data_IF_624226756571
#
_entry.id   IF_624226756571
#
_cell.length_a   1.000
_cell.length_b   1.000
_cell.length_c   1.000
_cell.angle_alpha   90.00
_cell.angle_beta   90.00
_cell.angle_gamma   90.00
#
_symmetry.space_group_name_H-M   'P 1'
#
loop_
_entity.id
_entity.type
_entity.pdbx_description
1 polymer ?
#
# COMPACT_ATOMS: atom_id res chain seq x y z
N UNK A 1 -39.36 33.88 -23.29
CA UNK A 1 -38.56 32.69 -22.51
C UNK A 1 -37.51 32.32 -23.42
N UNK A 2 -36.42 32.35 -23.02
CA UNK A 2 -35.55 31.25 -23.45
C UNK A 2 -35.59 30.32 -23.25
N UNK A 3 -35.38 29.65 -23.68
CA UNK A 3 -34.76 27.66 -23.76
C UNK A 3 -33.61 28.02 -22.41
N UNK A 4 -33.52 26.41 -21.83
CA UNK A 4 -32.77 26.21 -21.07
C UNK A 4 -31.57 26.02 -22.20
N UNK A 5 -30.39 26.15 -21.90
CA UNK A 5 -29.17 25.97 -22.94
C UNK A 5 -28.69 24.51 -22.72
N UNK A 6 -28.62 23.56 -23.94
CA UNK A 6 -28.77 22.02 -23.32
C UNK A 6 -27.10 21.97 -22.79
N UNK A 7 -27.06 21.40 -21.54
CA UNK A 7 -25.41 21.26 -21.07
C UNK A 7 -25.03 20.20 -21.95
N UNK A 8 -23.78 20.32 -22.54
CA UNK A 8 -23.02 19.51 -23.48
C UNK A 8 -22.26 18.77 -22.91
N UNK A 9 -22.79 17.49 -22.03
CA UNK A 9 -21.98 16.45 -21.36
C UNK A 9 -20.77 16.55 -22.18
N UNK A 10 -19.73 16.88 -20.81
CA UNK A 10 -17.97 16.37 -21.67
C UNK A 10 -18.13 15.28 -22.04
N UNK A 11 -17.63 15.38 -22.91
CA UNK A 11 -16.55 13.66 -23.73
C UNK A 11 -16.03 12.75 -21.83
N UNK A 12 -16.33 11.71 -22.25
CA UNK A 12 -15.90 11.48 -21.24
C UNK A 12 -14.16 11.17 -21.16
N UNK A 13 -13.30 11.06 -19.59
CA UNK A 13 -12.00 11.24 -20.03
C UNK A 13 -11.71 9.94 -20.93
N UNK A 14 -10.93 9.85 -21.85
CA UNK A 14 -10.89 8.92 -22.81
C UNK A 14 -9.01 8.22 -22.11
N UNK A 15 -9.18 7.28 -21.49
CA UNK A 15 -7.96 6.51 -20.99
C UNK A 15 -7.19 5.74 -21.85
N UNK A 16 -5.89 5.84 -22.38
CA UNK A 16 -5.59 5.48 -22.88
C UNK A 16 -4.50 4.19 -22.35
N UNK A 17 -5.26 3.07 -22.55
CA UNK A 17 -4.93 1.46 -21.98
C UNK A 17 -4.42 0.55 -22.56
N UNK A 18 -2.88 0.30 -22.21
CA UNK A 18 -2.46 -0.66 -22.94
C UNK A 18 -3.38 -2.14 -22.83
N UNK A 19 -3.07 -2.82 -23.64
CA UNK A 19 -3.87 -4.50 -23.46
C UNK A 19 -4.01 -4.88 -22.33
N UNK A 20 -2.41 -5.19 -21.38
CA UNK A 20 -2.59 -5.70 -20.34
C UNK A 20 -3.14 -5.08 -19.13
N UNK A 21 -3.32 -3.77 -19.70
CA UNK A 21 -4.37 -3.24 -18.45
C UNK A 21 -5.89 -3.32 -18.71
N UNK A 22 -6.54 -3.70 -20.08
CA UNK A 22 -8.06 -3.75 -19.94
C UNK A 22 -8.48 -4.38 -19.09
N UNK A 23 -7.50 -5.63 -19.06
CA UNK A 23 -8.93 -7.23 -18.63
C UNK A 23 -9.03 -7.32 -17.15
N UNK A 24 -10.46 -6.54 -16.71
CA UNK A 24 -10.52 -6.91 -14.94
C UNK A 24 -11.28 -8.05 -15.17
N UNK A 25 -10.49 -9.53 -13.98
CA UNK A 25 -11.22 -9.98 -13.53
C UNK A 25 -11.98 -9.74 -11.73
N UNK A 26 -13.13 -10.15 -12.02
CA UNK A 26 -13.47 -9.68 -10.55
C UNK A 26 -14.10 -10.24 -9.64
N UNK A 27 -13.72 -10.44 -8.36
CA UNK A 27 -13.77 -11.38 -7.77
C UNK A 27 -14.92 -10.53 -6.22
N UNK A 28 -15.51 -11.88 -5.20
CA UNK A 28 -16.34 -11.07 -3.97
C UNK A 28 -15.15 -11.31 -3.02
N UNK A 29 -14.22 -11.52 -2.28
CA UNK A 29 -13.67 -12.14 -1.44
C UNK A 29 -14.08 -12.03 -0.07
N UNK A 30 -14.66 -11.20 0.22
CA UNK A 30 -15.42 -10.77 1.52
C UNK A 30 -17.11 -10.37 1.54
N UNK A 31 -17.46 -9.33 1.66
CA UNK A 31 -19.06 -9.31 2.07
C UNK A 31 -20.00 -9.30 0.64
N UNK A 32 -20.99 -9.74 0.59
CA UNK A 32 -21.33 -10.14 -0.47
C UNK A 32 -22.30 -8.59 -1.04
N UNK A 33 -22.49 -8.28 -1.80
CA UNK A 33 -23.28 -6.74 -2.98
C UNK A 33 -24.82 -7.23 -2.60
N UNK A 34 -25.49 -6.72 -1.59
CA UNK A 34 -26.71 -6.80 -1.77
C UNK A 34 -27.53 -5.97 -3.14
N UNK A 35 -26.96 -5.20 -3.24
CA UNK A 35 -27.90 -4.38 -4.52
C UNK A 35 -26.97 -4.57 -6.15
N UNK A 36 -27.43 -5.51 -6.48
CA UNK A 36 -26.47 -6.27 -7.77
C UNK A 36 -26.50 -4.78 -8.96
N UNK A 37 -27.92 -3.35 -8.71
CA UNK A 37 -27.57 -2.85 -9.91
C UNK A 37 -26.61 -1.71 -9.78
N UNK A 38 -25.99 -1.86 -8.67
CA UNK A 38 -24.11 -1.21 -8.49
C UNK A 38 -23.34 -1.80 -9.06
N UNK A 39 -23.36 -2.96 -9.20
CA UNK A 39 -22.55 -3.88 -10.47
C UNK A 39 -22.63 -3.34 -11.82
N UNK A 40 -23.49 -3.12 -11.93
CA UNK A 40 -24.14 -2.93 -13.76
C UNK A 40 -23.39 -1.42 -14.20
N UNK A 41 -23.68 -0.61 -13.11
CA UNK A 41 -23.48 0.95 -13.25
C UNK A 41 -21.80 1.20 -13.05
N UNK A 42 -21.32 0.23 -12.43
CA UNK A 42 -19.61 0.37 -11.99
C UNK A 42 -19.13 -0.57 -12.93
N UNK A 43 -19.72 -1.40 -13.84
CA UNK A 43 -19.49 -2.22 -15.31
C UNK A 43 -19.41 -1.38 -16.37
N UNK A 44 -21.00 -0.94 -16.40
CA UNK A 44 -20.63 0.48 -17.54
C UNK A 44 -19.85 1.36 -17.30
N UNK A 45 -19.95 2.08 -15.89
CA UNK A 45 -18.90 3.29 -15.65
C UNK A 45 -17.33 2.87 -16.65
N UNK A 46 -17.23 1.75 -16.01
CA UNK A 46 -15.38 1.14 -16.52
C UNK A 46 -15.65 0.54 -17.65
N UNK A 47 -15.99 0.11 -18.87
CA UNK A 47 -16.40 -0.18 -19.85
C UNK A 47 -16.40 1.12 -20.94
N UNK A 48 -17.27 2.24 -20.27
CA UNK A 48 -17.15 3.83 -21.43
C UNK A 48 -15.52 3.99 -21.07
N UNK A 49 -14.57 3.61 -20.30
CA UNK A 49 -13.34 4.52 -20.13
C UNK A 49 -12.35 3.40 -20.50
N UNK A 50 -12.53 2.55 -21.24
CA UNK A 50 -11.92 1.63 -21.85
C UNK A 50 -11.50 0.06 -21.35
N UNK A 51 -11.80 -0.50 -19.76
CA UNK A 51 -11.36 -1.45 -19.12
C UNK A 51 -12.84 -2.57 -19.83
N UNK A 52 -12.31 -3.85 -19.69
CA UNK A 52 -13.18 -5.14 -19.90
C UNK A 52 -13.25 -5.56 -18.54
N UNK A 53 -14.78 -5.69 -18.06
CA UNK A 53 -15.00 -6.59 -17.10
C UNK A 53 -15.16 -8.28 -17.30
N UNK A 54 -14.57 -9.32 -16.96
CA UNK A 54 -15.15 -10.31 -16.37
C UNK A 54 -15.84 -10.67 -14.80
N UNK A 55 -16.98 -11.00 -14.50
CA UNK A 55 -17.45 -11.31 -13.43
C UNK A 55 -17.28 -12.97 -12.87
N UNK A 56 -16.36 -13.09 -11.78
CA UNK A 56 -16.50 -14.59 -11.46
C UNK A 56 -17.99 -14.69 -11.05
N UNK A 57 -18.49 -16.06 -11.85
CA UNK A 57 -19.39 -16.64 -11.12
C UNK A 57 -20.30 -16.69 -10.04
N UNK A 58 -19.50 -16.85 -9.02
CA UNK A 58 -19.90 -16.44 -7.78
C UNK A 58 -19.51 -15.26 -7.06
N UNK A 59 -19.37 -14.20 -7.56
CA UNK A 59 -19.09 -12.98 -7.45
C UNK A 59 -20.74 -12.68 -6.72
N UNK A 60 -21.30 -12.47 -7.18
CA UNK A 60 -23.06 -12.50 -6.70
C UNK A 60 -23.79 -13.23 -5.60
N UNK A 61 -23.00 -14.51 -5.10
CA UNK A 61 -23.61 -15.16 -4.02
C UNK A 61 -23.28 -14.23 -3.10
N UNK A 62 -24.50 -14.85 -2.09
CA UNK A 62 -24.86 -14.49 -0.65
C UNK A 62 -25.05 -15.61 0.23
N UNK A 63 -24.34 -15.57 1.21
CA UNK A 63 -24.03 -16.76 2.24
C UNK A 63 -24.28 -16.08 3.53
N UNK A 64 -24.97 -16.56 4.52
CA UNK A 64 -25.52 -16.27 5.98
C UNK A 64 -25.41 -14.66 6.11
N UNK A 65 -26.22 -14.06 5.11
CA UNK A 65 -26.48 -12.55 4.96
C UNK A 65 -25.63 -11.46 4.81
N UNK A 66 -24.26 -11.98 4.85
CA UNK A 66 -23.03 -10.75 4.65
C UNK A 66 -21.77 -11.04 4.01
N UNK A 67 -21.47 -12.93 3.69
CA UNK A 67 -20.68 -13.45 2.70
C UNK A 67 -20.75 -13.35 2.02
N UNK A 68 -19.96 -13.43 0.71
CA UNK A 68 -20.21 -13.71 -0.79
C UNK A 68 -19.96 -14.85 -1.25
N UNK A 69 -20.50 -16.08 -0.63
CA UNK A 69 -20.58 -17.26 -0.52
C UNK A 69 -19.39 -17.70 0.93
N UNK A 70 -19.90 -19.08 1.13
CA UNK A 70 -18.86 -19.48 1.77
C UNK A 70 -17.06 -19.51 1.94
N UNK A 71 -16.76 -19.63 2.96
CA UNK A 71 -15.06 -19.67 3.06
C UNK A 71 -14.71 -20.49 1.87
N UNK A 72 -14.98 -21.43 1.64
CA UNK A 72 -14.44 -22.49 -0.06
C UNK A 72 -14.91 -21.87 -0.87
N UNK A 73 -15.81 -21.44 -1.51
CA UNK A 73 -16.54 -20.01 -2.40
C UNK A 73 -15.33 -19.14 -2.86
N UNK A 74 -15.21 -18.70 -1.47
CA UNK A 74 -14.60 -17.16 -1.79
C UNK A 74 -12.74 -17.70 -1.91
N UNK A 75 -12.24 -18.61 -1.29
CA UNK A 75 -11.28 -19.10 -1.90
C UNK A 75 -11.03 -19.46 -3.37
N UNK A 76 -12.09 -20.21 -3.73
CA UNK A 76 -12.09 -20.91 -5.38
C UNK A 76 -12.24 -19.57 -6.21
N UNK A 77 -13.23 -18.62 -6.00
CA UNK A 77 -12.70 -17.34 -6.50
C UNK A 77 -10.97 -17.02 -7.09
N UNK A 78 -10.24 -17.20 -5.92
CA UNK A 78 -8.87 -16.60 -6.16
C UNK A 78 -7.87 -17.36 -7.33
N UNK A 79 -8.73 -18.95 -7.02
CA UNK A 79 -7.64 -20.00 -7.74
C UNK A 79 -8.46 -19.89 -9.32
N UNK A 80 -9.84 -19.60 -9.73
CA UNK A 80 -10.29 -19.14 -11.08
C UNK A 80 -9.97 -17.73 -11.58
N UNK A 81 -9.54 -17.04 -10.46
CA UNK A 81 -8.91 -15.42 -11.01
C UNK A 81 -7.42 -15.81 -11.36
N UNK A 82 -6.63 -16.36 -10.73
CA UNK A 82 -5.31 -16.64 -11.19
C UNK A 82 -5.38 -17.55 -12.61
N UNK A 83 -6.71 -18.70 -12.73
CA UNK A 83 -6.23 -19.45 -14.02
C UNK A 83 -6.88 -18.59 -15.13
N UNK A 84 -7.25 -17.37 -15.11
CA UNK A 84 -8.28 -16.74 -16.02
C UNK A 84 -7.25 -15.73 -16.97
N UNK A 85 -7.53 -15.25 -18.36
CA UNK A 85 -6.42 -14.80 -18.87
C UNK A 85 -6.77 -13.40 -18.44
N UNK A 86 -7.31 -12.51 -17.91
CA UNK A 86 -7.06 -11.61 -17.29
C UNK A 86 -6.06 -10.98 -16.46
N UNK A 87 -5.35 -9.83 -16.66
CA UNK A 87 -3.98 -9.90 -15.98
C UNK A 87 -4.08 -9.27 -14.94
N UNK A 88 -5.41 -8.65 -14.30
CA UNK A 88 -5.94 -7.74 -13.19
C UNK A 88 -6.97 -8.51 -12.37
N UNK A 89 -6.77 -8.46 -10.97
CA UNK A 89 -7.69 -8.89 -10.45
C UNK A 89 -8.17 -8.01 -9.57
N UNK A 90 -9.95 -7.73 -9.40
CA UNK A 90 -10.34 -6.43 -8.60
C UNK A 90 -10.94 -7.34 -7.63
N UNK A 91 -10.93 -6.55 -6.30
CA UNK A 91 -12.18 -7.46 -5.18
C UNK A 91 -13.38 -6.13 -5.74
N UNK A 92 -14.67 -6.67 -5.40
CA UNK A 92 -15.72 -5.88 -6.57
C UNK A 92 -16.22 -4.96 -5.18
N UNK A 93 -15.72 -5.27 -3.63
CA UNK A 93 -15.98 -4.34 -2.69
C UNK A 93 -15.12 -5.12 -1.24
N UNK A 94 -14.86 -4.07 -0.17
CA UNK A 94 -14.27 -4.55 1.03
C UNK A 94 -15.32 -5.50 1.50
N UNK A 95 -15.24 -5.51 3.22
CA UNK A 95 -16.12 -5.79 3.98
C UNK A 95 -15.96 -7.00 5.03
N UNK A 96 -15.97 -7.72 5.11
CA UNK A 96 -15.20 -8.91 6.13
C UNK A 96 -15.52 -10.25 6.06
N UNK A 97 -14.20 -10.83 6.74
CA UNK A 97 -14.51 -12.68 6.12
C UNK A 97 -13.06 -13.35 5.50
N UNK A 98 -12.06 -12.34 4.82
CA UNK A 98 -11.10 -12.93 4.03
C UNK A 98 -10.19 -13.57 5.49
N UNK A 99 -10.10 -13.12 6.63
CA UNK A 99 -9.27 -13.37 7.53
C UNK A 99 -9.72 -14.94 8.10
N UNK A 100 -10.24 -15.77 7.49
CA UNK A 100 -11.44 -17.21 8.04
C UNK A 100 -10.71 -17.78 7.33
N UNK A 101 -10.04 -17.46 6.43
CA UNK A 101 -9.43 -19.05 5.44
C UNK A 101 -8.31 -18.72 4.52
N UNK A 102 -7.13 -17.37 5.50
CA UNK A 102 -5.89 -17.32 5.15
C UNK A 102 -5.18 -18.32 4.61
N UNK A 103 -5.16 -19.25 5.66
CA UNK A 103 -4.41 -20.90 6.23
C UNK A 103 -4.04 -21.81 4.77
N UNK A 104 -5.46 -21.52 4.17
CA UNK A 104 -5.94 -22.44 3.18
C UNK A 104 -5.45 -21.56 1.54
N UNK A 105 -5.10 -20.46 1.49
CA UNK A 105 -4.52 -20.11 0.35
C UNK A 105 -3.12 -20.57 -0.13
N UNK A 106 -2.39 -21.24 -1.01
CA UNK A 106 -1.37 -21.37 -2.12
C UNK A 106 -1.01 -19.87 -2.27
N UNK A 107 -0.21 -19.50 -1.53
CA UNK A 107 -0.15 -17.83 -1.68
C UNK A 107 1.40 -17.53 -2.90
N UNK A 108 1.86 -19.14 -3.53
CA UNK A 108 2.71 -19.07 -3.85
C UNK A 108 2.56 -19.55 -5.28
N UNK A 109 1.74 -19.36 -5.57
CA UNK A 109 1.02 -20.43 -6.99
C UNK A 109 0.08 -19.00 -7.31
N UNK A 110 -0.45 -18.03 -6.49
CA UNK A 110 -1.21 -16.95 -6.58
C UNK A 110 -0.20 -15.69 -6.97
N UNK A 111 1.45 -15.58 -6.24
CA UNK A 111 2.43 -14.94 -6.51
C UNK A 111 2.76 -15.40 -8.12
N UNK A 112 3.07 -16.86 -8.05
CA UNK A 112 3.67 -16.52 -9.36
C UNK A 112 2.94 -17.02 -10.98
N UNK A 113 0.91 -16.12 -10.24
CA UNK A 113 0.21 -16.13 -11.30
C UNK A 113 0.72 -14.73 -12.51
N UNK A 114 1.29 -14.32 -11.82
CA UNK A 114 1.64 -12.74 -12.56
C UNK A 114 0.49 -11.95 -12.15
N UNK A 115 -0.34 -12.16 -11.51
CA UNK A 115 -1.76 -11.30 -11.60
C UNK A 115 -1.78 -9.96 -10.75
N UNK A 116 -2.27 -9.08 -11.13
CA UNK A 116 -2.31 -7.89 -10.19
C UNK A 116 -3.20 -7.67 -9.78
N UNK A 117 -3.30 -8.24 -7.87
CA UNK A 117 -4.41 -8.22 -7.04
C UNK A 117 -4.67 -7.27 -6.38
N UNK A 118 -6.09 -6.73 -6.99
CA UNK A 118 -5.90 -5.12 -6.77
C UNK A 118 -7.61 -5.38 -5.65
N UNK A 119 -7.18 -4.23 -4.42
CA UNK A 119 -8.66 -4.49 -3.67
C UNK A 119 -7.98 -3.29 -2.13
N UNK A 120 -9.05 -3.03 -1.55
CA UNK A 120 -8.69 -2.27 0.23
C UNK A 120 -9.19 -2.55 1.12
N UNK A 121 -9.49 -2.19 1.99
CA UNK A 121 -10.07 -2.36 3.29
C UNK A 121 -10.01 -3.68 3.89
N UNK A 122 -10.80 -4.32 3.88
CA UNK A 122 -10.64 -6.24 4.43
C UNK A 122 -9.38 -6.90 3.54
N UNK A 123 -9.56 -6.73 1.93
CA UNK A 123 -8.62 -6.90 1.53
C UNK A 123 -7.00 -6.60 1.96
N UNK A 124 -7.30 -5.68 2.77
CA UNK A 124 -5.63 -5.65 3.35
C UNK A 124 -5.15 -6.42 3.70
N UNK A 125 -5.77 -7.96 4.42
CA UNK A 125 -5.43 -8.92 4.76
C UNK A 125 -4.91 -9.95 3.87
N UNK A 126 -5.18 -9.64 2.83
CA UNK A 126 -4.27 -10.30 1.40
C UNK A 126 -3.28 -10.33 1.27
N UNK A 127 -3.20 -8.64 1.37
CA UNK A 127 -1.69 -7.49 0.69
C UNK A 127 -0.64 -8.10 1.90
N UNK A 128 -1.21 -8.11 2.88
CA UNK A 128 -0.71 -8.36 4.13
C UNK A 128 0.37 -9.79 4.22
N UNK A 129 -0.59 -10.48 4.13
CA UNK A 129 -0.51 -11.87 3.98
C UNK A 129 0.41 -12.38 2.35
N UNK A 130 0.04 -11.63 1.43
CA UNK A 130 1.11 -12.21 0.36
C UNK A 130 2.48 -11.44 0.35
N UNK A 131 2.86 -10.34 1.25
CA UNK A 131 4.20 -9.71 1.17
C UNK A 131 4.29 -10.44 2.53
N UNK A 132 3.99 -10.98 3.51
CA UNK A 132 5.00 -11.97 4.22
C UNK A 132 5.02 -13.49 4.10
N UNK A 133 4.09 -13.72 3.06
CA UNK A 133 4.42 -15.31 2.78
C UNK A 133 5.84 -15.34 1.73
N UNK A 134 5.75 -13.95 0.46
CA UNK A 134 5.76 -14.42 -1.00
C UNK A 134 7.13 -12.98 -1.13
N UNK A 135 6.62 -12.13 -0.37
CA UNK A 135 7.14 -10.70 -0.81
C UNK A 135 6.61 -10.14 -1.69
N UNK A 136 5.73 -10.53 -2.71
CA UNK A 136 4.90 -10.21 -3.68
C UNK A 136 3.98 -9.10 -3.76
N UNK A 137 4.43 -8.30 -4.49
CA UNK A 137 3.50 -6.68 -4.97
C UNK A 137 2.11 -6.78 -5.14
N UNK A 138 0.73 -6.58 -4.28
CA UNK A 138 -0.15 -6.36 -4.64
C UNK A 138 0.05 -4.88 -4.70
N UNK A 139 -1.82 -4.73 -5.16
CA UNK A 139 -2.35 -3.32 -4.81
C UNK A 139 -3.45 -2.71 -4.48
N UNK A 140 -3.16 -1.70 -3.52
CA UNK A 140 -3.81 -1.63 -2.75
C UNK A 140 -4.52 -0.22 -3.18
N UNK A 141 -5.91 -0.55 -3.78
CA UNK A 141 -7.17 0.38 -4.33
C UNK A 141 -7.73 0.26 -4.44
N UNK A 142 -8.80 1.17 -5.53
CA UNK A 142 -10.29 1.02 -5.55
C UNK A 142 -11.52 -0.29 -5.66
N UNK A 143 -12.11 -0.70 -5.44
CA UNK A 143 -13.02 -2.04 -5.26
C UNK A 143 -13.88 -1.58 -6.55
N UNK A 144 -14.55 -2.17 -6.88
CA UNK A 144 -15.82 -2.12 -7.97
C UNK A 144 -16.83 -1.58 -7.58
N UNK A 145 -17.64 -1.48 -6.62
CA UNK A 145 -18.75 -1.16 -6.06
C UNK A 145 -18.75 0.07 -4.86
N UNK A 146 -17.41 0.43 -4.63
CA UNK A 146 -16.89 1.30 -3.82
C UNK A 146 -16.37 2.62 -4.56
N UNK A 147 -16.11 2.66 -5.45
CA UNK A 147 -15.54 3.64 -6.18
C UNK A 147 -16.07 4.20 -7.59
N UNK A 148 -16.44 3.03 -8.36
CA UNK A 148 -17.18 2.97 -9.65
C UNK A 148 -18.71 2.77 -9.85
N UNK A 149 -19.89 2.41 -8.99
CA UNK A 149 -21.54 2.70 -9.22
C UNK A 149 -22.00 3.32 -8.72
N UNK A 150 -21.25 4.89 -8.52
CA UNK A 150 -21.89 6.37 -8.51
C UNK A 150 -23.06 6.26 -9.62
N UNK A 151 -24.39 7.07 -9.14
CA UNK A 151 -25.84 6.39 -9.57
C UNK A 151 -25.99 7.75 -11.31
N UNK A 152 -25.05 9.21 -10.69
CA UNK A 152 -24.74 10.29 -11.60
C UNK A 152 -23.28 9.28 -11.82
N UNK A 153 -22.48 9.11 -13.33
CA UNK A 153 -21.36 8.88 -13.55
C UNK A 153 -20.57 10.17 -13.14
N UNK A 154 -20.89 11.64 -13.46
CA UNK A 154 -20.01 12.68 -13.34
C UNK A 154 -19.44 12.74 -11.32
N UNK A 155 -19.82 11.91 -10.79
CA UNK A 155 -19.18 12.03 -9.65
C UNK A 155 -17.94 10.97 -8.87
N UNK A 156 -18.02 10.02 -10.20
CA UNK A 156 -16.69 9.11 -10.22
C UNK A 156 -15.51 10.21 -9.78
N UNK A 157 -14.92 9.71 -8.74
CA UNK A 157 -13.29 10.63 -8.65
C UNK A 157 -12.37 10.00 -9.59
N UNK A 158 -12.29 11.49 -10.12
CA UNK A 158 -10.95 11.48 -11.44
C UNK A 158 -9.84 10.89 -10.91
N UNK A 159 -9.26 11.76 -10.04
CA UNK A 159 -7.78 11.05 -9.64
C UNK A 159 -8.14 9.31 -9.60
N UNK A 160 -8.84 8.81 -8.66
CA UNK A 160 -9.09 7.84 -8.36
C UNK A 160 -9.31 6.63 -10.27
N UNK A 161 -9.45 7.00 -10.82
CA UNK A 161 -9.97 6.49 -12.16
C UNK A 161 -8.52 6.62 -12.81
N UNK A 162 -7.66 7.86 -13.15
CA UNK A 162 -6.64 8.07 -13.48
C UNK A 162 -5.31 7.37 -12.77
N UNK A 163 -5.18 7.26 -11.55
CA UNK A 163 -4.22 6.64 -10.93
C UNK A 163 -4.41 5.21 -10.78
N UNK A 164 -5.99 4.61 -11.26
CA UNK A 164 -5.75 3.31 -11.35
C UNK A 164 -5.60 2.67 -12.66
N UNK A 165 -5.97 3.76 -13.85
CA UNK A 165 -5.39 3.66 -14.73
C UNK A 165 -3.89 3.21 -15.31
N UNK A 166 -2.89 4.50 -14.50
CA UNK A 166 -1.96 4.49 -14.81
C UNK A 166 -1.02 3.12 -14.13
N UNK A 167 -1.45 2.66 -12.64
CA UNK A 167 -1.16 1.92 -12.36
C UNK A 167 -1.84 0.37 -12.74
N UNK A 168 -2.65 0.52 -12.86
CA UNK A 168 -2.53 -1.40 -14.01
C UNK A 168 -1.33 -1.01 -15.00
N UNK A 169 -1.15 0.34 -16.10
CA UNK A 169 -0.07 0.14 -17.37
C UNK A 169 0.83 -0.06 -16.60
N UNK A 170 1.39 0.08 -15.66
CA UNK A 170 2.88 0.31 -15.25
C UNK A 170 3.92 1.90 -15.89
N UNK A 171 2.24 3.28 -15.92
CA UNK A 171 2.79 3.96 -16.08
C UNK A 171 2.72 4.96 -14.88
N UNK A 172 2.56 4.89 -13.84
CA UNK A 172 2.16 6.00 -12.37
C UNK A 172 3.50 5.56 -11.60
N UNK A 173 4.56 6.80 -11.90
CA UNK A 173 5.93 6.86 -11.47
C UNK A 173 5.80 8.14 -10.23
N UNK A 174 4.70 8.81 -9.96
CA UNK A 174 4.71 10.03 -9.15
C UNK A 174 3.23 9.94 -8.76
N UNK A 175 3.28 10.45 -7.55
CA UNK A 175 2.18 10.98 -6.61
C UNK A 175 2.49 12.20 -5.86
N UNK A 176 1.54 13.12 -6.25
CA UNK A 176 1.91 14.45 -4.96
C UNK A 176 0.54 14.71 -4.50
N UNK A 177 0.83 14.87 -3.30
CA UNK A 177 -0.81 15.10 -2.34
C UNK A 177 -0.05 16.19 -1.13
N UNK A 178 -1.33 17.27 -0.95
CA UNK A 178 -0.78 17.94 0.40
C UNK A 178 -0.79 17.06 1.66
N UNK A 179 0.11 17.46 2.34
CA UNK A 179 0.80 16.92 3.66
C UNK A 179 0.64 17.90 5.04
N UNK A 180 0.94 17.29 6.06
CA UNK A 180 1.26 17.78 7.05
C UNK A 180 2.10 16.61 8.22
N UNK A 181 3.24 17.07 8.65
CA UNK A 181 3.71 16.09 9.54
C UNK A 181 4.78 15.68 10.04
N UNK A 182 5.81 16.18 8.27
CA UNK A 182 6.81 15.86 8.30
C UNK A 182 7.82 17.55 7.79
N UNK A 183 9.11 17.83 8.21
CA UNK A 183 9.56 19.11 7.86
C UNK A 183 9.78 19.07 6.13
N UNK A 184 10.05 19.96 5.58
CA UNK A 184 10.57 20.26 4.54
C UNK A 184 12.08 19.71 4.46
N UNK A 185 12.16 18.80 2.87
CA UNK A 185 13.01 18.04 2.71
C UNK A 185 13.28 17.03 3.44
N UNK A 186 12.33 16.22 3.90
CA UNK A 186 12.17 15.14 4.36
C UNK A 186 12.46 14.15 3.10
N UNK A 187 13.01 13.01 3.35
CA UNK A 187 13.50 12.38 2.18
C UNK A 187 13.44 10.61 3.21
N UNK A 188 12.78 9.75 2.32
CA UNK A 188 13.13 8.03 3.08
C UNK A 188 12.53 7.21 1.90
N UNK A 189 13.22 5.62 1.86
CA UNK A 189 13.53 5.10 0.35
C UNK A 189 12.65 3.94 1.18
N UNK A 190 11.60 2.67 1.08
CA UNK A 190 11.61 1.88 2.28
C UNK A 190 10.41 1.19 1.44
N UNK A 191 10.14 -0.39 1.91
CA UNK A 191 9.25 -0.85 1.50
C UNK A 191 7.61 -0.31 1.87
N UNK A 192 6.49 -0.11 0.59
CA UNK A 192 5.26 0.55 0.61
C UNK A 192 4.52 -0.92 1.31
N UNK A 193 3.72 -0.61 2.33
CA UNK A 193 2.66 -1.25 3.31
C UNK A 193 1.97 -1.29 3.97
N UNK A 194 0.94 -1.62 4.16
CA UNK A 194 -0.10 -1.57 5.94
C UNK A 194 -1.44 -1.52 4.58
N UNK A 195 -2.32 -0.46 4.89
CA UNK A 195 -3.69 -0.50 4.32
C UNK A 195 -4.86 -0.02 5.59
N UNK A 196 -5.83 -1.18 5.96
CA UNK A 196 -6.66 -0.85 6.88
C UNK A 196 -5.99 -0.85 8.41
N UNK A 197 -6.35 -0.41 8.96
CA UNK A 197 -5.55 -0.21 10.64
C UNK A 197 -5.99 -1.38 11.53
N UNK A 198 -7.13 -1.55 11.41
CA UNK A 198 -8.02 -2.80 12.12
C UNK A 198 -7.21 -4.46 11.55
N UNK A 199 -7.17 -3.87 9.75
CA UNK A 199 -6.72 -5.40 9.65
C UNK A 199 -5.13 -5.76 9.82
N UNK A 200 -4.39 -4.35 9.97
CA UNK A 200 -3.38 -4.64 9.96
C UNK A 200 -2.88 -5.08 11.35
N UNK A 201 -3.69 -4.41 12.59
CA UNK A 201 -3.55 -4.57 13.68
C UNK A 201 -4.17 -6.49 14.00
N UNK A 202 -4.98 -6.92 13.52
CA UNK A 202 -6.00 -8.39 13.42
C UNK A 202 -4.48 -8.95 13.32
N UNK A 203 -3.60 -8.96 12.29
CA UNK A 203 -2.83 -9.87 12.30
C UNK A 203 -1.40 -10.03 12.54
N UNK A 204 -1.26 -8.95 13.17
CA UNK A 204 -0.41 -8.43 14.43
C UNK A 204 0.01 -9.81 14.97
N UNK A 205 1.35 -10.39 15.17
CA UNK A 205 1.45 -11.87 15.95
C UNK A 205 1.67 -12.67 14.81
N UNK A 206 0.74 -12.42 13.86
CA UNK A 206 -0.06 -13.84 13.32
C UNK A 206 1.40 -14.38 11.82
N UNK A 207 1.64 -15.44 11.61
CA UNK A 207 2.40 -15.43 10.19
C UNK A 207 2.30 -14.77 9.23
N UNK A 208 1.00 -14.12 8.74
CA UNK A 208 0.53 -13.32 8.19
C UNK A 208 0.92 -11.97 8.34
N UNK A 209 1.58 -11.54 9.37
CA UNK A 209 1.67 -9.95 9.18
C UNK A 209 3.38 -10.00 8.81
N UNK A 210 3.53 -9.27 7.80
CA UNK A 210 4.67 -8.87 7.25
C UNK A 210 5.46 -8.53 8.40
N UNK A 211 7.11 -8.55 8.04
CA UNK A 211 8.22 -8.30 8.76
C UNK A 211 9.22 -6.90 8.06
N UNK A 212 8.51 -6.02 7.95
CA UNK A 212 9.12 -5.01 7.09
C UNK A 212 10.07 -4.22 8.37
N UNK A 213 11.35 -4.28 8.36
CA UNK A 213 12.11 -3.10 8.78
C UNK A 213 12.55 -1.41 7.91
N UNK A 214 12.47 -0.34 8.42
CA UNK A 214 12.88 0.73 7.70
C UNK A 214 11.72 0.52 5.97
N UNK A 215 10.38 0.04 6.66
CA UNK A 215 9.49 0.64 5.54
C UNK A 215 9.02 1.94 5.82
N UNK A 216 7.70 2.32 4.55
CA UNK A 216 6.93 3.13 4.09
C UNK A 216 5.69 2.63 4.72
N UNK A 217 5.24 2.87 6.40
CA UNK A 217 3.54 2.20 6.48
C UNK A 217 2.71 3.60 6.21
N UNK A 218 1.87 2.38 5.34
CA UNK A 218 0.57 3.90 5.21
C UNK A 218 -0.66 3.12 5.45
N UNK A 219 -1.80 4.05 6.61
CA UNK A 219 -2.73 3.47 7.14
C UNK A 219 -3.77 4.59 7.35
N UNK A 220 -5.18 3.34 6.86
CA UNK A 220 -6.22 4.11 6.80
C UNK A 220 -7.01 3.64 7.75
N UNK A 221 -8.61 3.91 7.95
CA UNK A 221 -9.76 3.41 8.95
C UNK A 221 -10.99 3.69 8.58
N UNK A 222 -11.43 3.17 8.82
CA UNK A 222 -13.26 3.60 8.10
C UNK A 222 -14.18 3.45 9.51
N UNK A 223 -15.24 4.36 10.01
CA UNK A 223 -16.03 4.07 11.26
C UNK A 223 -15.50 3.77 12.38
N UNK A 224 -14.51 4.02 12.68
CA UNK A 224 -13.73 3.85 13.84
C UNK A 224 -13.65 5.59 14.94
N UNK A 225 -14.11 5.61 16.08
CA UNK A 225 -14.08 6.43 17.03
C UNK A 225 -12.60 6.95 17.11
N UNK A 226 -11.94 8.11 17.62
CA UNK A 226 -10.44 8.32 17.65
C UNK A 226 -9.69 7.95 18.68
N UNK A 227 -10.69 7.28 19.76
CA UNK A 227 -9.71 6.59 20.81
C UNK A 227 -9.73 5.73 20.51
N UNK A 228 -10.08 4.74 19.77
CA UNK A 228 -9.93 3.32 19.18
C UNK A 228 -9.03 3.36 18.42
N UNK A 229 -8.72 3.99 17.24
CA UNK A 229 -7.89 4.66 16.65
C UNK A 229 -6.28 4.71 17.47
N UNK A 230 -6.64 5.21 18.20
CA UNK A 230 -5.20 5.49 19.22
C UNK A 230 -4.98 4.22 19.92
N UNK A 231 -5.81 3.46 20.21
CA UNK A 231 -5.89 2.41 21.18
C UNK A 231 -4.80 0.90 20.00
N UNK A 232 -5.47 1.48 18.72
CA UNK A 232 -4.50 0.63 17.73
C UNK A 232 -3.54 1.13 16.97
N UNK A 233 -3.21 2.65 17.09
CA UNK A 233 -1.60 2.79 17.22
C UNK A 233 -1.29 2.87 18.20
N UNK A 234 -1.63 2.95 19.56
CA UNK A 234 -0.41 2.38 20.39
C UNK A 234 -0.06 1.14 20.49
N UNK A 235 -1.39 -0.13 19.93
CA UNK A 235 -0.60 -1.47 19.87
C UNK A 235 0.59 -1.34 18.91
N UNK A 236 0.72 -0.99 17.38
CA UNK A 236 1.38 -0.68 17.22
C UNK A 236 2.85 -0.21 17.39
N UNK A 237 2.76 0.42 18.76
CA UNK A 237 3.77 1.50 19.24
C UNK A 237 4.27 0.71 19.73
N UNK A 238 3.65 -0.11 21.11
CA UNK A 238 4.19 -1.15 21.80
C UNK A 238 5.11 -2.39 21.55
N UNK A 239 4.05 -2.54 20.36
CA UNK A 239 5.45 -3.87 19.40
C UNK A 239 6.27 -3.51 18.56
N UNK A 240 6.53 -2.09 18.71
CA UNK A 240 7.48 -1.33 18.04
C UNK A 240 7.91 -0.94 16.25
N UNK A 241 6.30 -1.74 16.25
CA UNK A 241 6.24 -1.81 14.23
C UNK A 241 6.58 -0.34 14.26
N UNK A 242 5.70 0.75 15.04
CA UNK A 242 5.72 2.27 14.42
C UNK A 242 7.24 2.55 14.08
N UNK A 243 7.87 2.24 15.43
CA UNK A 243 9.32 2.78 15.38
C UNK A 243 10.31 2.19 14.82
N UNK A 244 9.56 1.03 13.54
CA UNK A 244 11.01 0.89 12.80
C UNK A 244 10.83 0.90 11.43
N UNK A 245 9.78 2.31 10.98
CA UNK A 245 9.81 2.71 9.81
C UNK A 245 10.42 3.88 9.32
N UNK A 246 10.74 4.41 8.29
CA UNK A 246 11.03 5.36 8.17
C UNK A 246 10.10 6.35 7.87
N UNK A 247 8.64 6.01 7.72
CA UNK A 247 7.54 6.84 8.22
C UNK A 247 6.38 6.21 7.77
N UNK A 248 5.57 7.11 8.52
CA UNK A 248 4.02 6.45 8.47
C UNK A 248 3.52 7.61 7.91
N UNK A 249 2.66 7.05 7.10
CA UNK A 249 1.53 7.99 6.01
C UNK A 249 0.25 7.88 6.07
N UNK A 250 -0.72 8.40 6.77
CA UNK A 250 -1.93 8.42 7.06
C UNK A 250 -2.93 8.98 5.58
N UNK A 251 -3.21 7.81 5.42
CA UNK A 251 -4.76 7.92 4.60
C UNK A 251 -5.82 8.66 5.26
N UNK A 252 -6.92 8.15 5.13
CA UNK A 252 -8.47 8.56 5.08
C UNK A 252 -8.87 8.08 6.53
N UNK A 253 -9.26 8.59 7.59
CA UNK A 253 -10.17 8.23 8.69
C UNK A 253 -11.02 8.55 8.93
N UNK A 254 -12.47 8.02 8.96
CA UNK A 254 -13.67 7.90 8.83
C UNK A 254 -14.27 8.20 10.03
N UNK A 255 -15.18 8.70 10.98
CA UNK A 255 -15.87 8.60 11.82
C UNK A 255 -17.23 8.88 12.17
N UNK A 256 -17.86 9.09 13.44
CA UNK A 256 -19.02 9.80 13.83
C UNK A 256 -18.46 10.38 15.01
N UNK A 257 -18.11 11.55 15.48
CA UNK A 257 -18.31 12.40 16.65
C UNK A 257 -19.61 11.62 17.63
N UNK A 258 -19.27 11.31 18.78
CA UNK A 258 -20.28 11.25 19.94
C UNK A 258 -20.57 11.47 20.20
N UNK A 259 -21.78 12.00 21.01
CA UNK A 259 -23.01 13.15 21.85
C UNK A 259 -21.81 13.82 22.75
N UNK A 260 -21.39 14.75 22.89
CA UNK A 260 -20.82 15.70 24.40
C UNK A 260 -19.19 14.51 24.16
N UNK A 261 -18.76 13.89 23.19
CA UNK A 261 -17.11 13.79 23.47
C UNK A 261 -16.35 14.64 22.49
N UNK A 262 -15.69 15.49 23.23
CA UNK A 262 -14.68 16.51 22.20
C UNK A 262 -13.05 15.81 21.40
N UNK A 263 -13.14 14.34 22.08
CA UNK A 263 -11.90 13.69 21.19
C UNK A 263 -11.55 13.46 19.97
N UNK A 264 -10.70 13.93 19.27
CA UNK A 264 -10.86 14.18 17.52
C UNK A 264 -9.52 13.49 17.28
N UNK A 265 -9.45 13.11 15.85
CA UNK A 265 -8.30 12.65 15.05
C UNK A 265 -6.62 13.33 15.43
N UNK A 266 -7.24 14.81 14.89
CA UNK A 266 -6.21 15.49 15.30
C UNK A 266 -5.60 15.71 16.81
N UNK A 267 -5.93 15.45 17.53
CA UNK A 267 -5.33 15.13 18.83
C UNK A 267 -4.87 13.71 19.46
N UNK A 268 -5.76 12.41 18.55
CA UNK A 268 -4.71 11.32 18.33
C UNK A 268 -3.00 11.42 18.01
N UNK A 269 -3.37 12.19 16.09
CA UNK A 269 -2.02 12.61 15.49
C UNK A 269 -0.95 13.75 16.52
N UNK A 270 -1.83 14.83 17.18
CA UNK A 270 -0.50 15.14 17.88
C UNK A 270 0.15 14.69 19.07
N UNK A 271 -0.80 13.59 20.16
CA UNK A 271 -0.28 12.82 20.80
C UNK A 271 0.63 12.20 19.87
N UNK A 272 0.38 10.90 19.65
CA UNK A 272 1.06 9.70 18.76
C UNK A 272 2.51 10.70 18.38
N UNK A 273 2.26 11.60 17.87
CA UNK A 273 3.89 12.53 17.33
C UNK A 273 4.77 13.03 18.51
N UNK A 274 4.25 12.94 19.77
CA UNK A 274 5.24 13.15 20.50
C UNK A 274 5.44 11.33 21.35
N UNK A 275 5.01 10.13 20.99
CA UNK A 275 5.08 9.47 21.25
C UNK A 275 6.48 8.29 20.55
N UNK A 276 6.76 8.53 19.35
CA UNK A 276 7.47 8.24 18.11
C UNK A 276 7.99 9.19 18.01
N UNK A 277 9.87 8.52 17.12
CA UNK A 277 10.32 9.64 16.99
C UNK A 277 10.13 9.69 15.06
N UNK A 278 9.51 8.17 14.44
CA UNK A 278 9.03 8.49 13.64
C UNK A 278 8.17 9.38 12.83
N UNK A 279 8.20 10.05 11.63
CA UNK A 279 7.60 10.94 10.44
C UNK A 279 5.80 10.04 10.77
N UNK A 280 5.21 11.12 11.38
CA UNK A 280 3.73 10.63 11.02
C UNK A 280 3.07 11.97 9.89
N UNK A 281 3.42 11.14 8.79
CA UNK A 281 2.35 12.29 7.71
C UNK A 281 1.14 12.01 7.59
N UNK A 282 0.36 13.12 7.44
CA UNK A 282 -0.87 13.53 6.92
C UNK A 282 -1.49 13.28 5.57
N UNK A 283 -2.84 13.04 4.94
CA UNK A 283 -3.13 13.39 3.59
C UNK A 283 -2.63 12.64 2.64
N UNK A 284 -2.67 11.52 2.56
CA UNK A 284 -2.43 10.39 1.54
C UNK A 284 -3.86 10.62 1.19
N UNK A 285 -4.20 10.56 0.16
CA UNK A 285 -5.66 9.97 -0.83
C UNK A 285 -6.04 8.85 -0.97
N UNK A 286 -6.26 8.44 0.63
CA UNK A 286 -6.16 6.59 0.26
C UNK A 286 -7.40 6.42 1.46
N UNK A 287 -8.33 5.57 1.11
CA UNK A 287 -9.26 5.14 2.35
C UNK A 287 -10.87 4.95 1.86
N UNK A 288 -11.56 5.32 2.67
CA UNK A 288 -12.88 4.95 2.56
C UNK A 288 -14.14 6.68 1.82
N UNK A 289 -12.95 7.44 1.73
CA UNK A 289 -13.66 8.55 0.97
C UNK A 289 -13.50 8.26 -0.44
N UNK A 290 -14.31 9.56 -1.23
CA UNK A 290 -14.24 9.68 -2.66
C UNK A 290 -12.57 9.10 -3.65
N UNK A 291 -12.00 9.84 -3.02
CA UNK A 291 -10.33 9.77 -3.71
C UNK A 291 -9.92 8.68 -3.13
N UNK A 292 -9.30 7.99 -4.08
CA UNK A 292 -8.41 6.46 -3.54
C UNK A 292 -7.70 6.12 -4.88
N UNK A 293 -6.01 6.02 -4.36
CA UNK A 293 -5.36 6.38 -5.10
C UNK A 293 -5.14 4.59 -5.11
N UNK A 294 -3.96 4.26 -6.37
CA UNK A 294 -3.76 3.30 -6.54
C UNK A 294 -2.10 2.62 -5.79
N UNK A 295 -1.51 2.10 -5.04
CA UNK A 295 -0.57 2.14 -4.35
C UNK A 295 -0.01 0.12 -4.72
N UNK A 296 1.39 0.35 -4.83
CA UNK A 296 1.97 -0.99 -4.96
C UNK A 296 2.22 -1.42 -3.47
N UNK A 297 1.39 -2.20 -2.84
CA UNK A 297 1.61 -2.34 -2.02
C UNK A 297 2.64 -3.81 -1.70
N UNK A 298 3.38 -3.61 -0.98
CA UNK A 298 5.39 -4.77 -0.94
C UNK A 298 6.28 -4.02 -2.11
N UNK A 299 5.89 -2.85 -2.69
CA UNK A 299 7.00 -2.55 -3.91
C UNK A 299 8.40 -1.44 -2.63
N UNK A 300 9.46 -1.08 -3.17
CA UNK A 300 10.23 -0.56 -2.93
C UNK A 300 9.89 0.83 -3.84
N UNK A 301 9.50 1.89 -2.76
CA UNK A 301 9.43 2.94 -2.89
C UNK A 301 10.40 4.16 -2.13
N UNK A 302 9.91 5.59 -2.86
CA UNK A 302 10.85 7.01 -2.51
C UNK A 302 9.19 7.74 -2.12
N UNK A 303 9.55 8.43 -0.80
CA UNK A 303 9.33 9.12 -0.02
C UNK A 303 9.32 10.69 0.31
N UNK A 304 9.24 11.96 -0.72
CA UNK A 304 9.62 13.06 -0.06
C UNK A 304 8.32 13.97 -0.13
N UNK A 305 8.86 15.05 0.90
CA UNK A 305 8.33 16.32 1.22
C UNK A 305 9.06 17.55 0.86
N UNK A 306 8.48 18.62 0.54
CA UNK A 306 8.91 20.16 0.04
C UNK A 306 7.35 20.88 0.61
N UNK A 307 7.68 22.02 1.57
CA UNK A 307 6.68 22.73 2.56
C UNK A 307 5.41 21.89 2.75
N UNK A 308 4.48 21.59 1.94
CA UNK A 308 3.15 21.31 2.09
C UNK A 308 2.76 20.30 1.01
N UNK A 309 3.59 19.66 0.32
CA UNK A 309 3.73 18.59 -0.82
C UNK A 309 4.52 17.14 -0.09
N UNK A 310 3.45 15.90 -0.02
CA UNK A 310 4.50 15.00 -0.06
C UNK A 310 4.47 14.53 -1.65
N UNK A 311 5.67 13.69 -2.07
CA UNK A 311 5.80 12.85 -3.15
C UNK A 311 6.00 11.63 -2.79
N UNK A 312 5.24 10.89 -2.99
CA UNK A 312 5.15 9.15 -3.32
C UNK A 312 5.94 8.68 -4.56
N UNK A 313 7.32 8.34 -4.35
CA UNK A 313 8.00 8.14 -6.27
C UNK A 313 7.84 6.58 -5.97
N UNK A 314 6.73 6.07 -7.03
CA UNK A 314 6.60 4.58 -7.57
C UNK A 314 7.61 4.35 -8.26
N UNK A 315 7.65 2.70 -7.80
CA UNK A 315 9.30 1.75 -9.21
C UNK A 315 8.58 1.89 -10.45
N UNK A 316 8.90 2.12 -11.59
CA UNK A 316 8.78 2.38 -13.07
C UNK A 316 9.91 1.82 -13.85
N UNK A 317 9.75 1.12 -14.82
CA UNK A 317 10.43 0.38 -15.78
C UNK A 317 10.87 0.96 -16.92
N UNK A 318 12.56 1.53 -16.70
CA UNK A 318 13.21 2.38 -17.54
C UNK A 318 14.05 1.08 -18.17
N UNK A 319 13.62 0.99 -19.35
CA UNK A 319 14.14 -0.27 -20.33
C UNK A 319 15.57 0.00 -20.26
N UNK A 320 16.27 -0.97 -18.99
CA UNK A 320 17.82 -1.34 -19.10
C UNK A 320 17.36 -3.04 -19.65
N UNK A 321 17.48 -3.45 -20.59
CA UNK A 321 18.22 -4.73 -20.46
C UNK A 321 19.32 -5.44 -19.66
N UNK A 322 19.06 -6.37 -19.47
CA UNK A 322 19.99 -7.18 -18.13
C UNK A 322 21.19 -6.65 -19.01
N UNK A 323 22.24 -6.03 -18.28
CA UNK A 323 23.52 -5.52 -19.24
C UNK A 323 23.99 -6.89 -18.18
N UNK A 324 24.22 -8.13 -18.57
CA UNK A 324 24.64 -9.10 -18.49
C UNK A 324 26.55 -9.00 -17.96
N UNK A 325 27.17 -9.14 -16.82
CA UNK A 325 28.71 -9.09 -16.75
C UNK A 325 29.25 -9.53 -17.51
N UNK A 326 30.62 -8.74 -18.36
CA UNK A 326 30.97 -8.79 -19.20
C UNK A 326 31.93 -9.90 -18.30
N UNK A 327 32.27 -11.22 -18.42
CA UNK A 327 33.39 -12.03 -18.02
C UNK A 327 34.36 -11.96 -18.46
N UNK A 328 35.04 -10.56 -18.19
CA UNK A 328 36.84 -10.71 -18.88
C UNK A 328 37.85 -10.86 -17.77
N UNK A 329 37.84 -12.45 -17.37
CA UNK A 329 39.20 -12.59 -17.19
C UNK A 329 39.92 -14.19 -17.58
N UNK A 330 40.66 -14.28 -18.39
CA UNK A 330 41.48 -15.70 -18.96
C UNK A 330 42.09 -16.11 -17.34
N UNK A 331 42.06 -17.30 -17.41
CA UNK A 331 43.43 -18.19 -16.63
C UNK A 331 43.21 -19.21 -17.29
N UNK A 332 44.45 -19.81 -17.46
CA UNK A 332 44.35 -21.18 -17.93
C UNK A 332 44.34 -22.22 -16.74
N UNK A 333 43.82 -23.33 -17.24
CA UNK A 333 43.94 -25.11 -16.37
C UNK A 333 44.24 -25.20 -14.83
N UNK A 334 44.63 -26.84 -14.82
CA UNK A 334 43.98 -27.83 -15.74
C UNK A 334 43.04 -28.72 -14.36
N UNK A 335 43.14 -30.24 -14.81
CA UNK A 335 41.87 -30.81 -15.67
C UNK A 335 41.36 -32.13 -13.75
N UNK A 336 40.23 -32.38 -14.51
CA UNK A 336 39.53 -33.55 -14.10
C UNK A 336 39.82 -34.92 -13.20
N UNK A 337 39.20 -34.77 -11.94
CA UNK A 337 39.16 -36.31 -11.62
C UNK A 337 38.02 -35.96 -10.48
N UNK A 338 37.25 -37.04 -10.30
CA UNK A 338 37.39 -38.42 -10.62
C UNK A 338 36.93 -39.34 -9.37
N UNK A 339 35.79 -39.63 -9.43
CA UNK A 339 34.79 -40.43 -9.15
C UNK A 339 34.50 -40.87 -7.11
N UNK A 340 33.58 -40.86 -6.19
CA UNK A 340 33.20 -42.21 -5.68
C UNK A 340 32.19 -41.40 -4.78
N UNK A 341 30.84 -42.54 -4.78
CA UNK A 341 30.32 -42.33 -3.95
C UNK A 341 29.97 -42.80 -2.77
N UNK A 342 28.87 -41.96 -2.02
CA UNK A 342 28.98 -42.53 -0.73
C UNK A 342 26.86 -42.20 -0.22
N UNK A 343 26.42 -43.65 0.21
CA UNK A 343 24.83 -43.50 0.36
C UNK A 343 24.75 -43.82 1.25
N UNK A 344 23.67 -43.19 1.85
CA UNK A 344 22.62 -43.25 2.99
C UNK A 344 23.40 -43.28 4.60
N UNK A 345 22.48 -42.86 5.84
CA UNK A 345 20.95 -42.64 5.49
C UNK A 345 19.77 -42.06 6.75
N UNK A 346 19.04 -41.65 6.17
CA UNK A 346 17.60 -41.19 7.05
C UNK A 346 17.55 -42.25 8.56
N UNK A 347 17.49 -41.08 9.42
CA UNK A 347 16.92 -41.50 10.66
C UNK A 347 15.73 -40.12 11.60
N UNK A 348 14.75 -40.74 11.59
CA UNK A 348 13.64 -40.73 12.29
C UNK A 348 13.87 -39.49 13.34
N UNK A 349 12.58 -38.85 13.33
CA UNK A 349 12.25 -37.94 14.23
C UNK A 349 11.01 -38.94 15.17
N UNK A 350 11.01 -38.80 16.80
CA UNK A 350 10.52 -38.94 17.53
C UNK A 350 10.06 -37.60 18.22
N UNK A 351 8.42 -37.20 17.74
CA UNK A 351 7.63 -36.08 19.18
C UNK A 351 7.67 -37.10 20.21
N UNK A 352 7.63 -36.55 21.45
CA UNK A 352 6.87 -36.62 22.38
C UNK A 352 7.46 -35.62 24.38
N UNK A 353 7.47 -35.22 24.91
CA UNK A 353 7.27 -34.81 25.94
C UNK A 353 7.17 -33.00 26.33
N UNK A 354 6.15 -33.09 26.94
CA UNK A 354 5.23 -32.15 27.81
C UNK A 354 6.24 -31.53 28.89
N UNK A 355 5.81 -30.92 30.00
CA UNK A 355 6.70 -29.45 30.06
C UNK A 355 7.06 -29.13 31.31
N UNK A 356 8.19 -28.33 31.24
CA UNK A 356 8.56 -27.80 32.97
C UNK A 356 8.76 -26.25 32.68
N UNK A 357 8.32 -25.91 33.46
CA UNK A 357 8.18 -23.78 33.97
C UNK A 357 9.29 -23.29 34.04
N UNK A 358 8.94 -21.71 34.09
CA UNK A 358 9.49 -21.16 34.81
C UNK A 358 11.33 -20.46 34.60
N UNK A 359 11.24 -19.59 33.40
CA UNK A 359 11.97 -17.99 34.24
C UNK A 359 11.46 -17.06 34.43
N UNK A 360 11.21 -16.13 35.17
CA UNK A 360 10.80 -14.97 35.33
C UNK A 360 11.95 -13.74 34.74
N UNK A 361 11.77 -12.77 33.37
CA UNK A 361 12.67 -12.33 32.71
C UNK A 361 11.58 -10.22 33.05
N UNK A 362 12.09 -9.65 33.89
CA UNK A 362 11.62 -8.38 34.38
C UNK A 362 11.95 -7.17 33.32
N UNK A 363 10.96 -6.85 32.36
CA UNK A 363 11.35 -5.83 31.62
C UNK A 363 11.68 -4.50 33.01
N UNK A 364 12.92 -4.05 32.87
CA UNK A 364 13.39 -2.57 33.30
C UNK A 364 12.62 -1.65 32.57
N UNK A 365 12.30 -0.92 32.44
CA UNK A 365 11.87 0.90 32.15
C UNK A 365 12.25 1.32 32.82
N UNK A 366 13.83 2.21 32.54
CA UNK A 366 13.93 3.01 33.21
C UNK A 366 13.39 4.28 32.53
N UNK A 367 13.02 4.86 34.08
CA UNK A 367 12.22 5.91 33.96
C UNK A 367 13.40 7.05 34.02
N UNK A 368 13.35 8.39 34.01
CA UNK A 368 14.15 9.59 34.52
C UNK A 368 13.15 10.69 33.71
N UNK A 369 13.17 11.48 34.67
CA UNK A 369 12.42 12.84 34.40
C UNK A 369 13.50 13.60 35.54
N UNK A 370 13.61 15.40 34.93
CA UNK A 370 14.01 16.44 34.91
C UNK A 370 14.31 16.76 36.46
N UNK A 371 15.78 17.65 36.60
CA UNK A 371 15.74 19.06 36.66
C UNK A 371 16.57 20.21 37.45
N UNK A 372 17.22 21.24 37.68
CA UNK A 372 17.82 21.78 36.83
C UNK A 372 18.83 22.59 37.19
N UNK A 373 19.54 23.79 36.58
CA UNK A 373 20.08 25.04 36.73
C UNK A 373 21.91 24.87 35.71
N UNK A 374 22.43 26.43 35.32
CA UNK A 374 22.33 27.31 35.21
C UNK A 374 23.66 28.04 34.27
N UNK A 375 22.57 28.74 33.16
CA UNK A 375 23.71 29.81 32.65
C UNK A 375 25.16 29.87 31.96
N UNK A 376 25.28 30.21 30.81
CA UNK A 376 25.94 31.27 30.22
C UNK A 376 27.34 32.03 30.37
N UNK A 377 28.20 31.98 29.53
CA UNK A 377 28.06 32.24 27.98
C UNK A 377 29.54 31.85 27.20
N UNK A 378 29.11 32.14 25.82
CA UNK A 378 30.72 32.58 24.90
C UNK A 378 30.65 31.87 23.64
N UNK A 379 30.15 32.67 22.90
CA UNK A 379 30.48 32.64 21.52
C UNK A 379 31.64 32.03 20.93
N UNK A 380 31.67 30.93 20.00
CA UNK A 380 32.58 31.12 18.81
C UNK A 380 31.94 30.44 17.51
N UNK A 381 31.99 31.05 16.22
CA UNK A 381 31.38 30.59 14.68
C UNK A 381 32.52 29.85 14.09
N UNK A 382 32.35 29.10 14.06
CA UNK A 382 33.18 28.27 12.64
C UNK A 382 31.96 27.19 11.80
N UNK A 383 31.73 27.54 10.64
CA UNK A 383 32.09 26.70 9.29
C UNK A 383 30.94 25.59 8.81
N UNK A 384 29.85 25.99 8.42
CA UNK A 384 29.03 25.00 7.86
C UNK A 384 29.78 23.88 7.03
N UNK A 385 29.74 22.52 7.47
CA UNK A 385 30.53 21.67 6.20
C UNK A 385 28.62 21.74 5.36
N UNK A 386 28.50 21.79 4.52
CA UNK A 386 28.20 21.25 3.22
C UNK A 386 27.48 20.15 3.22
N UNK A 387 26.54 20.02 4.00
CA UNK A 387 25.95 18.13 3.63
C UNK A 387 25.62 17.90 1.79
N UNK A 388 26.22 17.41 1.45
CA UNK A 388 25.97 16.97 0.04
C UNK A 388 24.23 16.39 -0.15
N UNK A 389 23.98 16.67 -1.07
CA UNK A 389 22.75 16.43 -1.57
C UNK A 389 22.84 14.68 -1.32
N UNK A 390 21.88 13.96 -0.50
CA UNK A 390 21.67 12.91 -0.69
C UNK A 390 20.14 12.71 -1.37
N UNK A 391 20.21 12.10 -2.75
CA UNK A 391 19.48 11.92 -3.72
C UNK A 391 18.11 10.81 -3.59
N UNK A 392 16.85 11.03 -3.11
CA UNK A 392 16.07 9.96 -3.78
C UNK A 392 16.01 9.63 -4.85
N UNK A 393 15.90 8.13 -5.01
CA UNK A 393 16.64 7.37 -6.66
C UNK A 393 16.89 8.62 -7.47
N UNK A 394 18.32 9.39 -6.91
CA UNK A 394 18.96 9.84 -7.63
C UNK A 394 17.94 11.30 -8.50
N UNK A 395 16.82 11.73 -7.89
CA UNK A 395 16.36 13.07 -8.14
C UNK A 395 16.71 14.12 -7.05
N UNK A 396 17.03 15.18 -7.18
CA UNK A 396 17.20 16.69 -6.51
C UNK A 396 16.40 17.07 -6.65
N UNK A 397 15.38 17.60 -5.36
CA UNK A 397 14.64 18.52 -5.17
C UNK A 397 15.43 20.21 -5.28
N UNK A 398 16.11 20.53 -6.60
CA UNK A 398 16.51 22.11 -6.14
C UNK A 398 15.43 23.11 -6.41
N UNK A 399 15.55 24.47 -5.64
CA UNK A 399 14.46 24.91 -5.95
C UNK A 399 14.85 25.83 -6.75
N UNK A 400 14.65 26.10 -8.27
CA UNK A 400 14.83 27.73 -9.17
C UNK A 400 14.79 28.53 -8.58
N UNK A 401 15.35 29.60 -7.84
CA UNK A 401 14.75 31.09 -7.97
C UNK A 401 14.75 31.78 -8.99
N UNK A 402 13.49 32.47 -9.18
CA UNK A 402 13.27 33.37 -10.55
C UNK A 402 13.10 32.70 -11.76
N UNK A 403 11.67 32.20 -12.09
CA UNK A 403 10.74 32.10 -13.48
C UNK A 403 9.93 32.18 -13.09
N UNK A 404 8.50 32.90 -13.90
CA UNK A 404 7.60 33.04 -13.40
C UNK A 404 6.80 32.33 -14.69
N UNK A 405 5.43 31.30 -14.31
CA UNK A 405 4.77 30.25 -15.06
C UNK A 405 5.37 29.15 -16.02
N UNK A 406 5.13 27.86 -15.87
CA UNK A 406 5.81 26.53 -16.22
C UNK A 406 6.24 26.25 -15.06
N UNK A 407 5.91 25.31 -14.11
CA UNK A 407 7.01 24.15 -13.37
C UNK A 407 7.05 23.46 -14.55
N UNK A 408 8.48 22.95 -15.10
CA UNK A 408 9.19 22.09 -15.59
C UNK A 408 9.87 20.88 -14.53
N UNK A 409 9.34 19.39 -15.25
CA UNK A 409 10.33 18.79 -14.39
C UNK A 409 10.87 18.27 -15.53
N UNK A 410 12.17 17.66 -15.61
CA UNK A 410 12.98 16.87 -15.85
C UNK A 410 13.41 15.30 -15.43
N UNK A 411 12.99 14.54 -16.42
CA UNK A 411 13.23 13.11 -15.81
C UNK A 411 14.43 13.07 -16.31
N UNK A 412 15.16 12.23 -15.28
CA UNK A 412 16.54 11.67 -15.04
C UNK A 412 17.75 10.26 -15.60
N UNK A 413 16.71 10.42 -16.95
CA UNK A 413 17.72 9.62 -17.92
C UNK A 413 19.02 10.19 -18.70
N UNK A 414 18.79 11.65 -18.86
CA UNK A 414 19.84 12.30 -19.77
C UNK A 414 19.02 12.07 -21.44
N UNK A 415 17.79 11.87 -21.70
CA UNK A 415 17.81 12.21 -23.18
C UNK A 415 16.49 13.22 -23.00
N UNK A 416 17.09 13.78 -23.81
CA UNK A 416 15.57 15.22 -23.93
C UNK A 416 14.84 14.46 -25.15
N UNK A 417 13.66 14.36 -25.22
CA UNK A 417 12.83 13.82 -26.43
C UNK A 417 12.03 15.08 -26.21
N UNK A 418 11.17 15.30 -27.72
CA UNK A 418 10.73 16.65 -27.93
C UNK A 418 9.11 16.48 -28.08
#
# INVERSE_FOLDING_TARGET
MPSPASSSAASPLQLDLPPHARDIYVISPSGSIADRSRVQRARKFLQRHGFRLTLDPKALATYQQRFAGDDETRLEAFNRAAASAAPVVMASRGGYGLTRYLERFDFEALAASGKKWLGFSDFTAFHLAMLAKTGATTWAGPALVSHFDAQNPADVDATTLETLADALSDRLELVGFRCDGAPSGFEAEGVLWGGNLSLVCSLLGSTYFPRVDGGILFIEEVNEHPYRVERMMTQLLHTGVLDRQRAIVLGHFTWKQAEGDRYTMKRVWQWLRTQTSTPIITGLPFGHEATTLTLPHGAFVGLAVDRRTCYLVLPHGHGAAPVTPDDGAGADGPPASGNTGAKLPEADNPRSGSPVPDRVGANAAAQRATEPGEKDPGHQNTASTETAPRTLFGASLVPEANSPSHQSWQCWCGQTHD
#
